data_IF_999354599815
#
_entry.id   IF_999354599815
#
_cell.length_a   1.000
_cell.length_b   1.000
_cell.length_c   1.000
_cell.angle_alpha   90.00
_cell.angle_beta   90.00
_cell.angle_gamma   90.00
#
_symmetry.space_group_name_H-M   'P 1'
#
loop_
_entity.id
_entity.type
_entity.pdbx_description
1 polymer ?
#
# COMPACT_ATOMS: atom_id res chain seq x y z
N UNK A 1 -28.41 -36.86 9.61
CA UNK A 1 -27.87 -35.99 11.14
C UNK A 1 -26.81 -35.02 10.75
N UNK A 2 -27.14 -33.69 10.68
CA UNK A 2 -26.00 -32.66 10.43
C UNK A 2 -25.50 -32.59 11.90
N UNK A 3 -24.51 -32.85 11.93
CA UNK A 3 -23.61 -33.21 13.34
C UNK A 3 -23.27 -31.76 13.73
N UNK A 4 -24.13 -31.50 15.44
CA UNK A 4 -23.71 -30.36 16.21
C UNK A 4 -22.04 -29.67 15.93
N UNK A 5 -21.19 -31.04 16.21
CA UNK A 5 -20.08 -30.84 15.89
C UNK A 5 -19.55 -29.66 14.77
N UNK A 6 -20.14 -29.95 13.72
CA UNK A 6 -19.39 -29.82 12.38
C UNK A 6 -20.19 -28.39 11.95
N UNK A 7 -21.25 -27.99 12.51
CA UNK A 7 -22.18 -26.89 12.59
C UNK A 7 -21.18 -25.97 13.05
N UNK A 8 -20.55 -26.21 14.69
CA UNK A 8 -19.76 -25.46 15.35
C UNK A 8 -18.69 -24.92 15.12
N UNK A 9 -17.53 -26.70 14.27
CA UNK A 9 -16.32 -26.13 13.30
C UNK A 9 -16.39 -25.53 12.40
N UNK A 10 -17.25 -25.51 11.48
CA UNK A 10 -17.55 -24.36 10.71
C UNK A 10 -17.98 -23.14 10.71
N UNK A 11 -18.87 -23.11 12.44
CA UNK A 11 -18.63 -21.28 12.72
C UNK A 11 -17.70 -20.61 13.58
N UNK A 12 -16.53 -21.58 13.98
CA UNK A 12 -15.38 -21.61 13.94
C UNK A 12 -14.15 -20.69 13.30
N UNK A 13 -14.19 -21.65 12.00
CA UNK A 13 -13.41 -21.46 11.24
C UNK A 13 -13.70 -20.04 10.56
N UNK A 14 -15.41 -19.73 10.29
CA UNK A 14 -15.93 -18.41 9.38
C UNK A 14 -15.25 -17.81 10.77
N UNK A 15 -15.53 -17.77 11.73
CA UNK A 15 -14.86 -16.39 12.92
C UNK A 15 -13.50 -16.01 12.52
N UNK A 16 -12.78 -17.16 12.79
CA UNK A 16 -11.28 -17.02 12.83
C UNK A 16 -10.95 -16.47 11.17
N UNK A 17 -11.50 -16.53 9.99
CA UNK A 17 -11.54 -16.24 9.04
C UNK A 17 -11.50 -14.93 8.99
N UNK A 18 -13.01 -14.50 9.37
CA UNK A 18 -13.87 -13.13 9.46
C UNK A 18 -12.27 -11.95 10.36
N UNK A 19 -11.95 -12.76 11.90
CA UNK A 19 -10.75 -11.84 12.35
C UNK A 19 -9.47 -11.87 11.40
N UNK A 20 -9.45 -13.16 10.74
CA UNK A 20 -7.62 -12.85 9.94
C UNK A 20 -8.30 -11.49 8.76
N UNK A 21 -8.89 -12.04 8.11
CA UNK A 21 -9.39 -10.54 7.52
C UNK A 21 -9.74 -8.86 8.13
N UNK A 22 -10.15 -9.10 8.58
CA UNK A 22 -10.14 -7.73 9.57
C UNK A 22 -8.68 -6.96 10.32
N UNK A 23 -8.11 -7.73 10.38
CA UNK A 23 -6.50 -7.65 10.79
C UNK A 23 -5.90 -7.19 9.77
N UNK A 24 -5.59 -8.00 8.59
CA UNK A 24 -4.98 -7.76 7.16
C UNK A 24 -5.81 -6.65 6.11
N UNK A 25 -6.86 -6.12 6.67
CA UNK A 25 -7.56 -4.82 5.87
C UNK A 25 -7.28 -3.52 6.83
N UNK A 26 -7.04 -3.91 8.60
CA UNK A 26 -6.46 -2.71 9.15
C UNK A 26 -5.00 -2.09 8.88
N UNK A 27 -4.00 -3.41 8.60
CA UNK A 27 -2.79 -3.63 8.72
C UNK A 27 -2.49 -2.83 6.96
N UNK A 28 -2.89 -3.21 6.25
CA UNK A 28 -2.87 -2.56 4.63
C UNK A 28 -3.13 -1.01 4.86
N UNK A 29 -4.48 -0.79 5.52
CA UNK A 29 -4.70 0.38 5.71
C UNK A 29 -3.52 1.41 6.34
N UNK A 30 -3.23 0.89 7.56
CA UNK A 30 -1.68 1.24 8.65
C UNK A 30 -0.78 1.50 7.15
N UNK A 31 0.03 0.58 6.33
CA UNK A 31 1.26 0.72 5.99
C UNK A 31 0.49 1.91 4.77
N UNK A 32 -0.72 1.82 3.95
CA UNK A 32 -0.72 3.10 3.21
C UNK A 32 -0.75 4.46 3.72
N UNK A 33 -1.19 4.84 4.76
CA UNK A 33 -1.35 5.76 5.74
C UNK A 33 0.35 5.95 6.38
N UNK A 34 1.07 5.12 6.31
CA UNK A 34 2.49 5.36 6.39
C UNK A 34 3.11 5.72 5.17
N UNK A 35 2.93 5.31 4.55
CA UNK A 35 4.15 5.44 3.11
C UNK A 35 3.66 6.90 2.14
N UNK A 36 1.82 7.26 2.49
CA UNK A 36 1.34 8.40 2.44
C UNK A 36 2.67 9.59 3.44
N UNK A 37 2.61 9.30 4.61
CA UNK A 37 3.05 10.02 5.53
C UNK A 37 4.78 10.38 5.67
N UNK A 38 5.15 8.89 5.18
CA UNK A 38 6.46 9.18 5.21
C UNK A 38 6.97 10.52 3.56
N UNK A 39 6.12 9.93 2.40
CA UNK A 39 6.18 10.34 1.51
C UNK A 39 5.77 12.17 1.38
N UNK A 40 4.82 12.50 2.69
CA UNK A 40 4.41 14.12 2.88
C UNK A 40 5.77 14.56 3.82
N UNK A 41 6.16 14.36 4.53
CA UNK A 41 7.70 14.24 5.25
C UNK A 41 9.32 14.42 4.60
N UNK A 42 8.91 13.82 3.65
CA UNK A 42 10.09 13.23 2.84
C UNK A 42 9.81 15.17 2.03
N UNK A 43 8.63 14.67 1.05
CA UNK A 43 8.40 16.02 0.24
C UNK A 43 8.76 17.61 0.64
N UNK A 44 8.13 17.62 2.05
CA UNK A 44 8.75 18.84 2.71
C UNK A 44 10.05 18.92 2.92
N UNK A 45 10.96 17.87 3.48
CA UNK A 45 12.57 17.91 4.13
C UNK A 45 12.80 18.53 2.71
N UNK A 46 12.64 17.50 0.95
CA UNK A 46 13.52 17.92 -0.15
C UNK A 46 13.03 19.61 -0.23
N UNK A 47 11.45 19.88 -0.05
CA UNK A 47 11.50 21.62 -0.56
C UNK A 47 12.11 22.49 0.38
N UNK A 48 12.38 22.22 1.82
CA UNK A 48 12.96 23.23 2.72
C UNK A 48 14.75 23.11 2.26
N UNK A 49 15.37 22.07 1.99
CA UNK A 49 16.42 22.14 1.34
C UNK A 49 16.77 22.50 -0.04
N UNK A 50 15.64 22.65 -0.67
CA UNK A 50 15.45 23.42 -1.99
C UNK A 50 15.29 24.90 -1.67
N UNK A 51 14.31 25.66 -1.13
CA UNK A 51 14.50 26.60 -0.33
C UNK A 51 15.79 27.31 -0.01
N UNK A 52 16.81 26.52 0.79
CA UNK A 52 17.54 26.93 1.38
C UNK A 52 18.66 27.05 0.46
N UNK A 53 18.88 26.22 -0.56
CA UNK A 53 20.06 26.02 -1.75
C UNK A 53 19.72 27.50 -2.29
N UNK A 54 18.23 27.46 -2.80
CA UNK A 54 17.67 28.63 -3.68
C UNK A 54 18.28 29.95 -3.11
N UNK A 55 18.12 30.13 -1.66
CA UNK A 55 18.37 31.56 -0.65
C UNK A 55 19.89 31.49 -1.44
N UNK A 56 20.35 30.94 -1.35
CA UNK A 56 22.15 30.55 -0.96
C UNK A 56 22.62 31.37 -3.00
N UNK A 57 22.29 30.94 -3.96
CA UNK A 57 22.38 31.47 -5.59
C UNK A 57 22.57 33.17 -5.58
N UNK A 58 23.63 33.27 -6.28
CA UNK A 58 24.54 35.08 -6.93
C UNK A 58 23.89 35.10 -7.81
N UNK A 59 23.05 34.12 -8.66
CA UNK A 59 23.01 34.17 -10.57
C UNK A 59 21.98 33.56 -10.48
N UNK A 60 21.34 33.60 -11.74
CA UNK A 60 20.33 32.91 -12.17
C UNK A 60 20.44 31.88 -12.88
N UNK A 61 21.93 31.30 -13.49
CA UNK A 61 21.91 30.24 -13.76
C UNK A 61 22.33 29.44 -12.84
N UNK A 62 22.98 29.46 -11.60
CA UNK A 62 22.83 28.56 -10.24
C UNK A 62 21.58 28.63 -9.97
N UNK A 63 20.73 29.73 -10.25
CA UNK A 63 19.32 29.16 -10.11
C UNK A 63 18.16 28.22 -10.27
N UNK A 64 18.65 28.54 -12.18
CA UNK A 64 18.29 27.72 -12.96
C UNK A 64 18.77 25.71 -12.39
N UNK A 65 20.32 25.84 -12.09
CA UNK A 65 20.55 24.75 -11.51
C UNK A 65 20.06 23.92 -10.44
N UNK A 66 19.75 24.70 -9.57
CA UNK A 66 19.02 24.62 -8.12
C UNK A 66 17.53 24.41 -8.46
N UNK A 67 16.80 24.44 -9.41
CA UNK A 67 15.45 24.53 -9.93
C UNK A 67 15.50 22.89 -10.40
N UNK A 68 16.10 22.72 -11.62
CA UNK A 68 16.41 21.95 -12.42
C UNK A 68 17.09 20.21 -11.76
N UNK A 69 18.02 20.35 -10.53
CA UNK A 69 18.15 19.45 -9.67
C UNK A 69 17.09 19.22 -8.72
N UNK A 70 16.51 19.55 -8.49
CA UNK A 70 15.10 19.88 -7.25
C UNK A 70 13.73 19.36 -8.18
N UNK A 71 13.62 19.85 -9.37
CA UNK A 71 12.32 19.06 -10.41
C UNK A 71 12.53 17.58 -10.51
N UNK A 72 14.01 17.43 -10.90
CA UNK A 72 14.49 15.89 -11.30
C UNK A 72 13.90 15.30 -10.31
N UNK A 73 15.09 15.47 -9.03
CA UNK A 73 14.71 14.82 -7.25
C UNK A 73 13.21 14.64 -7.32
N UNK A 74 12.39 15.38 -7.51
CA UNK A 74 10.62 16.08 -6.93
C UNK A 74 10.15 14.70 -8.02
N UNK A 75 10.79 14.60 -9.28
CA UNK A 75 9.92 13.29 -9.78
C UNK A 75 10.68 11.96 -10.14
N UNK A 76 11.18 11.83 -9.24
CA UNK A 76 12.15 10.85 -9.27
C UNK A 76 11.40 9.87 -8.06
N UNK A 77 11.81 11.04 -6.53
CA UNK A 77 10.82 10.79 -5.35
C UNK A 77 8.99 10.06 -5.75
N UNK A 78 8.42 11.30 -6.63
CA UNK A 78 6.85 10.62 -6.98
C UNK A 78 6.63 9.64 -7.34
N UNK A 79 7.63 8.78 -8.47
CA UNK A 79 6.91 8.23 -9.25
C UNK A 79 7.56 6.62 -8.37
N UNK A 80 8.63 7.01 -7.56
CA UNK A 80 8.80 5.63 -6.39
C UNK A 80 7.68 5.64 -5.81
N UNK A 81 7.13 6.67 -4.65
CA UNK A 81 6.20 6.66 -4.08
C UNK A 81 5.11 6.56 -4.48
N UNK A 82 5.09 6.68 -5.54
CA UNK A 82 3.73 6.50 -6.22
C UNK A 82 3.62 5.01 -6.58
N UNK A 83 4.34 4.22 -6.68
CA UNK A 83 4.47 2.92 -7.27
C UNK A 83 4.47 2.14 -6.43
N UNK A 84 4.74 2.51 -5.06
CA UNK A 84 4.97 1.92 -3.43
C UNK A 84 3.84 2.01 -3.19
N UNK A 85 2.98 3.17 -3.32
CA UNK A 85 1.39 3.35 -2.48
C UNK A 85 0.44 2.62 -3.94
N UNK A 86 0.68 2.19 -4.66
CA UNK A 86 0.13 1.57 -5.86
C UNK A 86 0.00 0.25 -5.58
N UNK A 87 1.41 0.01 -5.40
CA UNK A 87 1.20 -1.86 -5.26
C UNK A 87 0.97 -1.90 -3.56
N UNK A 88 0.75 -0.90 -2.51
CA UNK A 88 0.19 -1.70 -1.41
C UNK A 88 -1.53 -1.64 -1.67
N UNK A 89 -2.03 -0.79 -2.03
CA UNK A 89 -3.56 -0.62 -2.25
C UNK A 89 -3.62 -1.97 -3.37
N UNK A 90 -2.81 -2.51 -3.98
CA UNK A 90 -2.96 -3.28 -5.03
C UNK A 90 -2.79 -4.94 -4.26
N UNK A 91 -2.07 -4.99 -3.06
CA UNK A 91 -2.09 -5.86 -1.83
C UNK A 91 -3.07 -5.95 -0.68
N UNK A 92 -3.49 -4.98 -0.72
CA UNK A 92 -4.77 -4.74 0.12
C UNK A 92 -6.35 -5.48 -1.06
N UNK A 93 -5.89 -5.10 -2.05
CA UNK A 93 -7.29 -5.48 -3.02
C UNK A 93 -6.97 -7.21 -2.90
N UNK A 94 -5.90 -7.71 -3.30
CA UNK A 94 -5.78 -9.41 -3.24
C UNK A 94 -5.98 -9.82 -2.03
N UNK A 95 -5.96 -9.47 -0.59
CA UNK A 95 -6.20 -9.94 0.51
C UNK A 95 -7.58 -10.13 0.29
N UNK A 96 -8.14 -9.14 -0.09
CA UNK A 96 -9.94 -8.83 0.49
C UNK A 96 -10.83 -9.56 -0.57
N UNK A 97 -9.77 -9.91 -1.65
CA UNK A 97 -10.65 -10.71 -2.61
C UNK A 97 -9.84 -12.30 -2.53
N UNK A 98 -9.51 -13.03 -1.67
CA UNK A 98 -8.40 -14.01 -1.17
C UNK A 98 -9.45 -15.06 -0.74
N UNK A 99 -10.96 -14.40 0.10
CA UNK A 99 -11.66 -15.28 0.55
C UNK A 99 -12.92 -16.09 -0.60
N UNK A 100 -13.37 -14.82 -1.85
CA UNK A 100 -13.49 -15.16 -2.55
C UNK A 100 -12.90 -16.35 -4.17
N UNK A 101 -12.11 -16.38 -3.66
CA UNK A 101 -10.93 -17.39 -4.40
C UNK A 101 -10.76 -18.56 -3.40
N UNK A 102 -10.53 -18.54 -2.54
CA UNK A 102 -10.77 -19.80 -1.76
C UNK A 102 -12.45 -20.90 -1.72
N UNK A 103 -13.23 -19.80 -1.58
CA UNK A 103 -14.78 -20.39 -1.92
C UNK A 103 -14.76 -21.05 -3.92
N UNK A 104 -14.44 -20.31 -4.20
CA UNK A 104 -14.38 -20.56 -5.91
C UNK A 104 -13.87 -22.17 -5.80
N UNK A 105 -12.16 -22.61 -5.08
CA UNK A 105 -11.66 -23.57 -4.87
C UNK A 105 -12.61 -24.63 -4.34
N UNK A 106 -13.17 -24.03 -3.39
CA UNK A 106 -14.11 -25.39 -2.72
C UNK A 106 -15.94 -25.64 -3.48
N UNK A 107 -16.03 -24.31 -4.85
CA UNK A 107 -17.11 -25.05 -5.59
C UNK A 107 -16.42 -25.12 -6.56
N UNK A 108 -15.62 -25.75 -6.87
CA UNK A 108 -15.18 -26.31 -7.90
C UNK A 108 -15.26 -27.73 -8.31
N UNK A 109 -16.09 -28.79 -8.47
CA UNK A 109 -16.30 -30.24 -8.52
C UNK A 109 -15.92 -31.10 -9.30
N UNK A 110 -14.66 -31.82 -9.69
CA UNK A 110 -14.35 -32.34 -10.62
C UNK A 110 -13.60 -31.71 -11.43
N UNK A 111 -11.76 -31.85 -10.90
CA UNK A 111 -10.61 -31.86 -11.82
C UNK A 111 -9.91 -33.20 -11.39
N UNK A 112 -10.36 -34.24 -11.16
CA UNK A 112 -9.88 -35.47 -11.56
C UNK A 112 -10.72 -36.46 -12.48
N UNK A 113 -9.71 -36.38 -13.61
CA UNK A 113 -10.06 -37.76 -15.14
C UNK A 113 -9.29 -38.91 -14.08
#
# INVERSE_FOLDING_TARGET
MVKVEEIQQYSKEQFDTAVASASSLQKGYQAIAAAVGDYTKKSFEDGNAFVEKLSGVKSLDKAIEVQTEFAKSAYETFVAESQKIAGLYTDLAKQSFKPLESMAAKFTPGATR
#
